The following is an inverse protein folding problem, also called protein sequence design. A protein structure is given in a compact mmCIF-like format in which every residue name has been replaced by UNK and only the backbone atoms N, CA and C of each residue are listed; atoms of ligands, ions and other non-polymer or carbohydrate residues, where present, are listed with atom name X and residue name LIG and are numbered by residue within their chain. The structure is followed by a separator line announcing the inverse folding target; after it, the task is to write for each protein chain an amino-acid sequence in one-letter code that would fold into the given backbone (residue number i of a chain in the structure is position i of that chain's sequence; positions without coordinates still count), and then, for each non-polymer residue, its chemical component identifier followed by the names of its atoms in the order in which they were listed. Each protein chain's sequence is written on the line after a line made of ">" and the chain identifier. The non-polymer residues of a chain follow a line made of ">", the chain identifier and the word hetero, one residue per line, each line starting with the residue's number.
data_IF_025796645288
#
_entry.id   IF_025796645288
#
_cell.length_a   1.000
_cell.length_b   1.000
_cell.length_c   1.000
_cell.angle_alpha   90.00
_cell.angle_beta   90.00
_cell.angle_gamma   90.00
#
_symmetry.space_group_name_H-M   'P 1'
#
loop_
_entity.id
_entity.type
_entity.pdbx_description
1 polymer ?
#
# COMPACT_ATOMS: atom_id res chain seq x y z
N UNK A 1 13.60 -0.12 -1.46
CA UNK A 1 13.23 -0.75 -0.01
C UNK A 1 12.11 -1.46 -0.33
N UNK A 2 10.84 -0.94 -0.54
CA UNK A 2 9.19 -0.93 0.01
C UNK A 2 9.37 -2.19 -1.72
N UNK A 3 9.73 -2.15 -2.53
CA UNK A 3 9.56 -3.02 -3.30
C UNK A 3 10.56 -4.64 -2.92
N UNK A 4 11.79 -5.03 -2.44
CA UNK A 4 12.35 -6.00 -1.49
C UNK A 4 11.60 -6.41 -0.44
N UNK A 5 10.72 -5.34 0.20
CA UNK A 5 10.21 -5.26 1.27
C UNK A 5 8.91 -6.54 1.15
N UNK A 6 8.30 -5.84 0.05
CA UNK A 6 6.92 -6.16 -0.75
C UNK A 6 7.10 -8.16 -1.38
N UNK A 7 8.27 -8.27 -1.46
CA UNK A 7 8.52 -9.84 -1.92
C UNK A 7 9.60 -10.37 -0.54
N UNK A 8 9.60 -9.92 0.45
CA UNK A 8 10.07 -10.62 1.84
C UNK A 8 11.74 -10.76 1.75
N UNK A 9 11.98 -9.81 0.87
CA UNK A 9 13.61 -9.64 1.08
C UNK A 9 14.20 -8.74 1.80
N UNK A 10 15.38 -8.53 2.63
CA UNK A 10 15.39 -7.66 3.62
C UNK A 10 16.64 -7.16 2.55
N UNK A 11 16.67 -5.52 3.25
CA UNK A 11 17.92 -4.76 2.50
C UNK A 11 18.98 -4.57 3.15
N UNK A 12 20.15 -4.30 2.77
CA UNK A 12 20.95 -3.19 3.60
C UNK A 12 21.11 -2.32 3.29
N UNK A 13 21.19 -1.53 4.20
CA UNK A 13 21.04 -0.11 3.42
C UNK A 13 22.76 0.80 4.09
N UNK A 14 22.90 1.67 3.76
CA UNK A 14 23.58 2.67 4.26
C UNK A 14 23.43 3.90 4.84
N UNK A 15 24.11 4.03 6.07
CA UNK A 15 23.30 4.62 7.19
C UNK A 15 22.95 6.14 7.01
N UNK A 16 23.55 6.45 5.80
CA UNK A 16 23.57 8.25 5.06
C UNK A 16 22.57 8.42 4.78
N UNK A 17 21.71 7.41 4.13
CA UNK A 17 20.25 7.66 3.89
C UNK A 17 19.04 7.21 4.60
N UNK A 18 18.87 8.43 5.38
CA UNK A 18 17.87 8.33 6.41
C UNK A 18 16.44 7.89 6.06
N UNK A 19 15.74 8.01 4.41
CA UNK A 19 14.54 7.49 4.36
C UNK A 19 15.26 5.91 4.32
N UNK A 20 15.76 4.99 4.00
CA UNK A 20 16.26 4.13 4.08
C UNK A 20 16.19 3.25 5.33
N UNK A 21 17.32 3.95 6.42
CA UNK A 21 17.40 3.85 7.75
C UNK A 21 15.84 3.88 8.57
N UNK A 22 15.16 4.83 7.75
CA UNK A 22 13.73 4.88 8.62
C UNK A 22 13.06 3.91 8.41
N UNK A 23 12.69 3.46 6.94
CA UNK A 23 12.15 2.45 6.40
C UNK A 23 12.81 0.80 7.01
N UNK A 24 14.34 0.51 7.19
CA UNK A 24 14.65 -0.40 8.16
C UNK A 24 14.16 -0.16 9.52
N UNK A 25 13.99 0.66 10.37
CA UNK A 25 13.89 0.61 11.67
C UNK A 25 12.08 0.64 12.22
N UNK A 26 11.40 1.29 10.80
CA UNK A 26 9.79 1.08 11.21
C UNK A 26 9.48 -0.42 11.02
N UNK A 27 10.02 -1.22 9.74
CA UNK A 27 9.86 -2.32 9.47
C UNK A 27 11.05 -3.52 10.19
N UNK A 28 10.94 -2.88 10.45
CA UNK A 28 12.15 -4.56 11.09
C UNK A 28 12.96 -5.49 9.82
N UNK A 29 13.00 -4.89 9.06
CA UNK A 29 12.95 -5.61 7.52
C UNK A 29 14.46 -5.67 6.89
N UNK A 30 15.13 -5.07 7.62
CA UNK A 30 16.69 -4.55 6.86
C UNK A 30 17.83 -3.77 8.00
N UNK A 31 18.79 -4.31 7.41
CA UNK A 31 20.26 -3.80 8.26
C UNK A 31 20.54 -2.02 7.60
N UNK A 32 21.31 -1.53 8.63
CA UNK A 32 22.22 -0.66 7.75
C UNK A 32 23.75 -0.13 8.78
N UNK A 33 23.95 -0.03 7.16
CA UNK A 33 25.79 0.51 8.06
C UNK A 33 26.53 2.22 8.30
N UNK A 34 27.45 2.23 8.81
CA UNK A 34 27.59 3.68 8.29
C UNK A 34 29.42 3.84 8.45
N UNK A 35 29.83 2.38 8.37
CA UNK A 35 31.59 2.02 7.85
C UNK A 35 31.55 0.61 6.95
N UNK A 36 32.51 -0.11 6.58
CA UNK A 36 33.31 -1.23 6.18
C UNK A 36 32.79 -2.30 7.00
N UNK A 37 33.36 -2.22 8.39
CA UNK A 37 33.13 -3.45 9.25
C UNK A 37 31.72 -3.69 9.75
N UNK A 38 30.76 -2.94 9.70
CA UNK A 38 29.99 -3.24 10.14
C UNK A 38 29.31 -3.20 8.98
N UNK A 39 28.99 -3.25 7.47
CA UNK A 39 28.67 -3.84 6.32
C UNK A 39 29.45 -5.04 6.39
N UNK A 40 30.71 -5.24 5.99
CA UNK A 40 30.87 -6.94 6.67
C UNK A 40 30.01 -8.14 7.56
N UNK A 41 29.83 -7.26 8.66
CA UNK A 41 29.38 -7.85 9.67
C UNK A 41 27.75 -8.20 8.97
N UNK A 42 26.91 -7.04 8.80
CA UNK A 42 25.60 -7.25 8.15
C UNK A 42 25.07 -7.73 7.26
N UNK A 43 26.32 -8.27 6.75
CA UNK A 43 26.16 -9.10 5.25
C UNK A 43 26.56 -10.23 5.16
N UNK A 44 27.64 -10.70 6.50
CA UNK A 44 27.64 -11.88 7.39
C UNK A 44 26.42 -12.40 7.69
N UNK A 45 25.64 -11.81 8.69
CA UNK A 45 24.23 -12.20 9.36
C UNK A 45 23.76 -12.28 8.38
N UNK A 46 23.05 -11.41 6.92
CA UNK A 46 22.43 -11.59 6.56
C UNK A 46 22.64 -12.82 5.68
N UNK A 47 23.73 -13.49 5.20
CA UNK A 47 24.13 -14.56 4.50
C UNK A 47 24.30 -16.03 5.32
N UNK A 48 24.39 -15.98 6.35
CA UNK A 48 24.61 -16.89 7.36
C UNK A 48 23.12 -17.41 8.33
N UNK A 49 22.39 -16.31 8.35
CA UNK A 49 21.35 -16.67 9.07
C UNK A 49 20.23 -16.64 8.55
N UNK A 50 19.50 -17.89 8.17
CA UNK A 50 18.03 -18.10 7.17
C UNK A 50 17.00 -17.75 8.25
N UNK A 51 17.11 -18.04 9.77
CA UNK A 51 16.05 -17.76 10.28
C UNK A 51 15.63 -15.88 10.43
N UNK A 52 16.61 -15.12 10.57
CA UNK A 52 16.89 -13.67 10.77
C UNK A 52 16.14 -14.02 9.35
N UNK A 53 17.35 -13.79 8.15
CA UNK A 53 16.46 -13.42 6.60
C UNK A 53 14.85 -13.69 6.32
N UNK A 54 14.27 -15.32 6.81
CA UNK A 54 12.95 -15.60 6.93
C UNK A 54 12.00 -14.56 7.71
N UNK A 55 12.52 -14.34 9.19
CA UNK A 55 12.00 -13.45 10.18
C UNK A 55 11.58 -12.34 9.35
N UNK A 56 12.91 -11.39 8.90
CA UNK A 56 13.07 -10.11 8.55
C UNK A 56 11.58 -9.89 7.07
N UNK A 57 12.11 -10.64 5.96
CA UNK A 57 11.37 -11.14 4.98
C UNK A 57 9.37 -11.02 5.12
N UNK A 58 9.23 -11.86 6.28
CA UNK A 58 7.68 -11.62 7.10
C UNK A 58 7.41 -10.29 7.09
N UNK A 59 8.50 -9.28 8.03
CA UNK A 59 8.11 -8.16 9.02
C UNK A 59 7.97 -7.39 7.34
N UNK A 60 9.22 -7.10 6.44
CA UNK A 60 8.97 -6.17 5.14
C UNK A 60 7.83 -6.48 4.64
N UNK A 61 7.31 -7.71 4.07
CA UNK A 61 6.19 -7.88 3.84
C UNK A 61 4.71 -7.10 4.60
N UNK A 62 4.56 -7.95 5.91
CA UNK A 62 3.73 -7.06 6.81
C UNK A 62 3.69 -5.82 6.64
N UNK A 63 5.04 -5.02 6.73
CA UNK A 63 5.13 -3.52 6.55
C UNK A 63 4.63 -2.63 5.46
N UNK A 64 4.77 -3.28 4.54
CA UNK A 64 4.32 -2.98 2.93
C UNK A 64 2.91 -2.99 3.04
N UNK A 65 2.56 -4.20 3.51
CA UNK A 65 0.90 -4.84 3.42
C UNK A 65 0.05 -3.68 4.26
N UNK A 66 0.17 -2.98 5.72
CA UNK A 66 0.00 -2.16 6.22
C UNK A 66 0.18 -0.74 6.33
N UNK A 67 1.20 -0.21 5.40
CA UNK A 67 1.45 1.09 5.28
C UNK A 67 1.14 1.39 3.77
N UNK A 68 1.43 0.38 3.28
CA UNK A 68 1.54 1.25 1.17
C UNK A 68 0.54 0.23 0.26
N UNK A 69 -0.30 -0.36 0.74
CA UNK A 69 -1.44 -1.40 0.12
C UNK A 69 -2.29 -0.15 -0.62
N UNK A 70 -2.37 -0.29 -1.84
CA UNK A 70 -2.91 0.42 -2.40
C UNK A 70 -4.73 0.49 -3.01
N UNK A 71 -5.15 -0.75 -1.88
CA UNK A 71 -6.38 -1.20 -1.65
C UNK A 71 -7.45 0.18 -1.91
N UNK A 72 -6.71 1.07 -1.09
CA UNK A 72 -7.33 2.64 -0.42
C UNK A 72 -7.26 3.14 -1.51
N UNK A 73 -6.52 3.39 -2.71
CA UNK A 73 -6.77 4.46 -3.50
C UNK A 73 -7.25 3.80 -4.69
N UNK A 74 -7.53 2.32 -5.21
CA UNK A 74 -8.08 1.65 -5.90
C UNK A 74 -9.91 2.23 -5.81
N UNK A 75 -10.28 2.16 -4.30
CA UNK A 75 -11.67 2.37 -3.91
C UNK A 75 -11.80 3.76 -3.82
N UNK A 76 -10.91 4.82 -4.10
CA UNK A 76 -11.68 6.12 -3.88
C UNK A 76 -11.66 6.07 -5.49
N UNK A 77 -10.59 5.76 -6.37
CA UNK A 77 -10.86 5.11 -8.13
C UNK A 77 -11.99 5.22 -8.33
N UNK A 78 -12.68 4.12 -8.09
CA UNK A 78 -13.97 3.36 -8.25
C UNK A 78 -15.07 4.03 -8.03
N UNK A 79 -15.03 4.29 -7.07
CA UNK A 79 -16.17 5.43 -6.53
C UNK A 79 -16.16 6.76 -7.16
N UNK A 80 -15.54 7.54 -7.39
CA UNK A 80 -15.40 8.36 -8.77
C UNK A 80 -15.90 8.27 -10.36
N UNK A 81 -14.82 7.14 -10.78
CA UNK A 81 -15.59 6.63 -12.01
C UNK A 81 -17.38 6.37 -12.02
N UNK A 82 -17.46 5.53 -10.57
CA UNK A 82 -19.13 5.46 -9.99
C UNK A 82 -19.85 6.86 -10.52
N UNK A 83 -19.33 7.44 -9.88
CA UNK A 83 -20.53 9.03 -9.97
C UNK A 83 -20.22 9.50 -11.12
N UNK A 84 -19.06 9.19 -12.01
CA UNK A 84 -19.39 10.05 -13.69
C UNK A 84 -20.07 9.21 -14.16
N UNK A 85 -20.39 7.91 -14.46
CA UNK A 85 -21.50 7.29 -14.95
C UNK A 85 -22.65 7.64 -15.18
N UNK A 86 -23.26 7.94 -14.06
CA UNK A 86 -25.05 8.77 -13.82
C UNK A 86 -25.86 7.30 -13.79
N UNK A 87 -26.87 7.70 -13.12
CA UNK A 87 -28.07 6.34 -13.74
C UNK A 87 -28.13 6.60 -15.66
N UNK A 88 -28.04 5.23 -15.78
CA UNK A 88 -27.92 5.35 -17.26
C UNK A 88 -29.95 5.49 -17.11
N UNK A 89 -30.74 6.76 -17.98
CA UNK A 89 -31.75 6.89 -18.07
C UNK A 89 -32.27 5.75 -18.83
N UNK A 90 -33.13 5.09 -17.94
CA UNK A 90 -33.99 4.06 -18.45
C UNK A 90 -35.26 5.10 -18.48
N UNK A 91 -35.56 5.23 -20.09
CA UNK A 91 -36.97 5.98 -20.28
C UNK A 91 -38.00 5.54 -19.74
N UNK A 92 -38.83 6.74 -19.90
CA UNK A 92 -40.48 6.21 -19.91
C UNK A 92 -40.98 6.59 -18.94
N UNK A 93 -41.54 7.39 -18.67
CA UNK A 93 -43.52 7.69 -18.75
C UNK A 93 -44.19 7.67 -17.77
N UNK A 94 -44.88 8.16 -16.57
CA UNK A 94 -46.24 7.98 -16.13
C UNK A 94 -46.51 9.44 -15.62
N UNK A 95 -46.90 10.46 -16.61
CA UNK A 95 -47.69 11.60 -15.95
C UNK A 95 -49.07 11.36 -16.04
N UNK A 96 -49.66 10.91 -14.67
CA UNK A 96 -50.74 10.93 -14.61
C UNK A 96 -51.74 12.59 -15.16
N UNK A 97 -52.88 12.68 -15.85
CA UNK A 97 -53.22 13.60 -16.22
C UNK A 97 -54.74 13.44 -14.94
N UNK A 98 -54.86 14.73 -14.05
CA UNK A 98 -56.12 14.82 -13.48
C UNK A 98 -56.56 16.31 -13.24
N UNK A 99 -57.42 16.70 -13.82
CA UNK A 99 -57.91 17.90 -13.97
C UNK A 99 -59.05 18.18 -13.09
N UNK A 100 -59.21 18.94 -11.80
CA UNK A 100 -60.65 19.05 -11.63
C UNK A 100 -61.70 20.13 -12.04
N UNK A 101 -62.46 19.98 -12.55
CA UNK A 101 -63.65 20.71 -13.19
C UNK A 101 -64.71 21.72 -11.61
N UNK A 102 -64.38 22.85 -11.40
CA UNK A 102 -65.06 23.63 -10.64
C UNK A 102 -66.25 23.68 -11.05
N UNK A 103 -67.08 23.31 -10.51
CA UNK A 103 -68.86 23.64 -10.71
C UNK A 103 -68.91 25.33 -9.73
N UNK A 104 -69.76 26.19 -10.91
CA UNK A 104 -70.17 27.15 -10.83
C UNK A 104 -71.15 27.41 -11.85
#
# INVERSE_FOLDING_TARGET
>A
ALESFAVGTPILANARSDVLVNHCRQSNAGLYYADRDEFVECLKLLLLDKRLRTAMGIHGRNYVRQNYKWDVILGKYERMIATVRGPSLSTANKHQRNWPRRRQ
#
